data_IF_471490980217
#
_entry.id   IF_471490980217
#
_cell.length_a   1.000
_cell.length_b   1.000
_cell.length_c   1.000
_cell.angle_alpha   90.00
_cell.angle_beta   90.00
_cell.angle_gamma   90.00
#
_symmetry.space_group_name_H-M   'P 1'
#
loop_
_entity.id
_entity.type
_entity.pdbx_description
1 polymer ?
#
# COMPACT_ATOMS: atom_id res chain seq x y z
N UNK A 1 8.16 29.16 -3.48
CA UNK A 1 6.70 29.34 -2.86
C UNK A 1 6.02 27.85 -2.35
N UNK A 2 6.62 27.86 -0.96
CA UNK A 2 6.34 26.37 -0.68
C UNK A 2 4.78 25.91 -0.49
N UNK A 3 4.75 24.67 -1.26
CA UNK A 3 3.18 24.33 -1.67
C UNK A 3 2.86 23.62 -0.19
N UNK A 4 1.58 24.23 0.13
CA UNK A 4 1.28 23.59 1.47
C UNK A 4 0.43 22.44 1.20
N UNK A 5 0.85 21.21 0.77
CA UNK A 5 0.60 20.16 0.32
C UNK A 5 -0.61 19.25 1.25
N UNK A 6 -1.96 19.37 0.86
CA UNK A 6 -2.84 19.37 1.63
C UNK A 6 -3.23 17.69 1.82
N UNK A 7 -3.03 16.83 3.58
CA UNK A 7 -2.96 15.69 3.79
C UNK A 7 -4.32 15.30 4.34
N UNK A 8 -4.91 16.47 4.37
CA UNK A 8 -6.29 16.29 5.14
C UNK A 8 -6.88 14.94 4.55
N UNK A 9 -7.31 14.51 3.46
CA UNK A 9 -7.44 13.28 3.32
C UNK A 9 -7.08 11.74 3.56
N UNK A 10 -5.82 11.75 4.33
CA UNK A 10 -5.22 11.13 5.03
C UNK A 10 -5.60 11.02 6.42
N UNK A 11 -5.61 12.40 7.23
CA UNK A 11 -6.19 12.44 8.17
C UNK A 11 -7.37 12.04 8.77
N UNK A 12 -8.29 12.40 8.07
CA UNK A 12 -9.48 11.90 7.87
C UNK A 12 -10.24 10.63 7.95
N UNK A 13 -8.88 9.73 7.32
CA UNK A 13 -9.62 8.50 6.88
C UNK A 13 -9.24 7.84 8.38
N UNK A 14 -10.47 6.76 8.70
CA UNK A 14 -10.75 5.99 10.30
C UNK A 14 -9.60 5.10 10.39
N UNK A 15 -8.29 4.92 10.28
CA UNK A 15 -7.54 3.87 10.20
C UNK A 15 -6.47 4.41 11.36
N UNK A 16 -6.00 3.44 12.24
CA UNK A 16 -5.15 4.08 13.07
C UNK A 16 -3.53 4.72 12.60
N UNK A 17 -3.08 5.27 13.45
CA UNK A 17 -2.32 6.29 13.35
C UNK A 17 -0.54 5.72 12.43
N UNK A 18 -0.19 4.48 12.46
CA UNK A 18 0.44 3.66 11.93
C UNK A 18 0.34 3.98 10.26
N UNK A 19 -0.98 3.47 9.95
CA UNK A 19 -1.17 3.39 8.56
C UNK A 19 -1.37 4.72 7.63
N UNK A 20 -1.73 5.48 8.66
CA UNK A 20 -1.81 7.18 8.25
C UNK A 20 -0.64 7.54 8.15
N UNK A 21 0.70 7.05 8.57
CA UNK A 21 1.76 7.43 8.36
C UNK A 21 2.56 6.73 7.37
N UNK A 22 2.03 6.16 7.02
CA UNK A 22 2.42 4.77 6.27
C UNK A 22 1.99 5.27 4.86
N UNK A 23 0.53 5.78 4.59
CA UNK A 23 -0.04 6.41 3.32
C UNK A 23 0.67 7.46 3.34
N UNK A 24 0.95 8.51 4.10
CA UNK A 24 2.18 9.83 4.12
C UNK A 24 3.71 9.10 3.47
N UNK A 25 4.16 8.18 3.70
CA UNK A 25 5.21 7.44 3.35
C UNK A 25 4.79 6.89 1.77
N UNK A 26 3.77 6.66 1.50
CA UNK A 26 3.20 6.31 0.08
C UNK A 26 3.61 7.66 -0.52
N UNK A 27 2.80 8.51 -0.45
CA UNK A 27 2.57 9.99 -1.01
C UNK A 27 4.14 10.74 -1.34
N UNK A 28 4.68 10.57 -0.16
CA UNK A 28 6.49 11.23 -0.03
C UNK A 28 7.44 10.38 -0.68
N UNK A 29 6.53 9.03 -1.82
CA UNK A 29 7.59 8.13 -2.20
C UNK A 29 8.83 7.83 -1.33
N UNK A 30 8.20 7.45 -0.14
CA UNK A 30 9.71 7.44 0.42
C UNK A 30 9.76 5.81 1.69
N UNK A 31 8.87 4.82 0.60
CA UNK A 31 9.61 3.66 1.16
C UNK A 31 10.16 2.71 0.78
N UNK A 32 11.23 2.04 1.37
CA UNK A 32 12.08 1.44 1.29
C UNK A 32 11.93 0.28 0.23
N UNK A 33 11.65 1.03 -1.50
CA UNK A 33 11.78 -0.10 -2.14
C UNK A 33 12.98 -0.12 -2.92
N UNK A 34 13.60 -1.05 -4.14
CA UNK A 34 14.55 -1.40 -4.43
C UNK A 34 14.77 0.30 -5.44
N UNK A 35 13.78 0.75 -6.34
CA UNK A 35 13.99 1.98 -7.08
C UNK A 35 14.33 3.05 -5.82
N UNK A 36 14.22 3.12 -4.70
CA UNK A 36 14.26 4.11 -4.14
C UNK A 36 15.55 4.38 -2.64
N UNK A 37 16.13 3.07 -2.76
CA UNK A 37 17.70 2.98 -2.14
C UNK A 37 18.43 3.07 -3.28
N UNK A 38 18.14 2.94 -4.92
CA UNK A 38 18.91 3.58 -5.63
C UNK A 38 18.63 5.22 -6.31
N UNK A 39 17.92 5.24 -6.26
CA UNK A 39 18.05 7.41 -5.85
C UNK A 39 18.89 7.08 -5.03
N UNK A 40 18.64 6.92 -3.71
CA UNK A 40 19.73 7.62 -2.48
C UNK A 40 21.67 6.48 -2.47
N UNK A 41 21.08 6.35 -3.85
CA UNK A 41 23.32 5.78 -3.52
C UNK A 41 23.42 4.47 -3.57
N UNK A 42 22.12 3.97 -2.67
CA UNK A 42 21.84 2.75 -2.06
C UNK A 42 22.59 1.25 -3.41
N UNK A 43 23.48 0.97 -3.92
CA UNK A 43 23.23 0.17 -4.85
C UNK A 43 22.73 -1.46 -4.30
N UNK A 44 21.15 -1.73 -4.03
CA UNK A 44 20.64 -2.98 -3.59
C UNK A 44 20.04 -3.63 -5.13
N UNK A 45 21.38 -4.77 -4.90
CA UNK A 45 21.25 -6.23 -5.97
C UNK A 45 20.21 -7.08 -5.78
N UNK A 46 18.99 -6.23 -6.39
CA UNK A 46 17.82 -6.87 -5.78
C UNK A 46 16.36 -6.36 -6.73
N UNK A 47 15.64 -7.83 -6.62
CA UNK A 47 14.61 -7.60 -7.53
C UNK A 47 13.40 -7.67 -6.18
N UNK A 48 12.02 -6.95 -6.88
CA UNK A 48 10.61 -7.57 -5.82
C UNK A 48 10.83 -8.72 -5.26
N UNK A 49 10.77 -8.93 -3.88
CA UNK A 49 10.66 -10.16 -3.48
C UNK A 49 9.48 -11.30 -3.67
N UNK A 50 8.86 -10.99 -4.21
CA UNK A 50 7.81 -11.73 -4.48
C UNK A 50 7.70 -12.54 -6.11
N UNK A 51 8.42 -11.34 -7.10
CA UNK A 51 8.45 -11.75 -9.03
C UNK A 51 9.26 -11.65 -9.15
N UNK A 52 10.77 -11.53 -8.54
CA UNK A 52 11.69 -11.10 -9.16
C UNK A 52 12.26 -9.59 -10.20
N UNK A 53 11.14 -9.35 -10.26
CA UNK A 53 11.21 -7.59 -10.73
C UNK A 53 12.38 -7.04 -10.56
N UNK A 54 13.56 -6.43 -10.91
CA UNK A 54 14.49 -5.49 -10.85
C UNK A 54 13.74 -3.83 -10.39
N UNK A 55 12.95 -3.89 -10.78
CA UNK A 55 12.85 -2.57 -11.02
C UNK A 55 11.10 -2.51 -9.72
N UNK A 56 11.46 -2.66 -8.67
CA UNK A 56 10.36 -2.91 -7.89
C UNK A 56 10.60 -1.06 -7.24
N UNK A 57 9.07 -0.69 -7.42
CA UNK A 57 8.44 1.25 -6.68
C UNK A 57 7.65 0.66 -6.08
N UNK A 58 7.08 1.40 -5.62
CA UNK A 58 5.86 1.84 -4.08
C UNK A 58 4.73 0.87 -5.08
N UNK A 59 4.46 1.53 -6.99
CA UNK A 59 3.16 1.05 -7.12
C UNK A 59 3.33 -0.81 -7.70
N UNK A 60 4.46 -0.66 -7.79
CA UNK A 60 5.20 -2.72 -8.22
C UNK A 60 4.40 -3.16 -6.52
N UNK A 61 5.66 -2.74 -5.89
CA UNK A 61 4.91 -3.45 -4.39
C UNK A 61 3.55 -3.45 -3.84
N UNK A 62 2.85 -2.62 -3.86
CA UNK A 62 1.50 -2.23 -3.66
C UNK A 62 0.17 -3.06 -5.02
N UNK A 63 0.38 -2.91 -5.59
CA UNK A 63 -0.65 -3.03 -6.57
C UNK A 63 -0.34 -3.59 -8.51
N UNK A 64 1.14 -3.66 -8.82
CA UNK A 64 1.34 -3.82 -10.00
C UNK A 64 2.16 -5.43 -9.98
N UNK A 65 2.78 -5.53 -8.88
CA UNK A 65 3.17 -7.51 -8.76
C UNK A 65 1.93 -8.04 -8.89
N UNK A 66 2.14 -9.47 -8.87
CA UNK A 66 1.22 -10.81 -9.19
C UNK A 66 0.66 -11.05 -7.96
N UNK A 67 2.07 -10.87 -6.71
CA UNK A 67 1.10 -10.92 -5.61
C UNK A 67 0.16 -10.22 -4.99
N UNK A 68 0.30 -8.46 -5.17
CA UNK A 68 -1.11 -7.58 -4.40
C UNK A 68 -2.02 -7.82 -5.52
N UNK A 69 -2.01 -7.78 -6.82
CA UNK A 69 -3.13 -8.63 -7.61
C UNK A 69 -3.90 -9.62 -7.21
N UNK A 70 -3.09 -10.36 -6.76
CA UNK A 70 -4.24 -11.66 -6.25
C UNK A 70 -4.73 -10.94 -4.89
N UNK A 71 -4.02 -10.51 -4.05
CA UNK A 71 -4.68 -10.31 -3.05
C UNK A 71 -6.13 -9.30 -3.38
N UNK A 72 -6.18 -8.30 -4.19
CA UNK A 72 -6.87 -7.24 -4.69
C UNK A 72 -8.20 -8.29 -5.23
N UNK A 73 -8.05 -9.04 -6.00
CA UNK A 73 -8.91 -9.95 -6.88
C UNK A 73 -9.78 -10.92 -5.59
N UNK A 74 -9.19 -11.01 -4.26
CA UNK A 74 -10.28 -11.51 -3.34
C UNK A 74 -10.57 -10.30 -2.63
N UNK A 75 -10.58 -9.10 -3.19
CA UNK A 75 -11.24 -7.58 -2.20
C UNK A 75 -12.79 -7.55 -3.37
N UNK A 76 -13.49 -7.36 -1.92
CA UNK A 76 -14.56 -6.52 -3.19
C UNK A 76 -14.47 -5.34 -3.60
N UNK A 77 -13.77 -4.54 -3.56
CA UNK A 77 -12.84 -3.55 -4.23
C UNK A 77 -12.65 -4.18 -5.29
N UNK A 78 -13.50 -2.77 -6.65
CA UNK A 78 -13.39 -3.09 -7.64
C UNK A 78 -11.56 -2.61 -8.42
N UNK A 79 -11.46 -4.13 -9.14
CA UNK A 79 -9.77 -3.64 -9.59
C UNK A 79 -9.94 -2.18 -10.43
N UNK A 80 -10.60 -1.97 -11.02
CA UNK A 80 -11.11 -1.03 -12.65
C UNK A 80 -10.66 0.81 -11.52
N UNK A 81 -11.42 0.42 -10.37
CA UNK A 81 -11.16 1.85 -9.32
C UNK A 81 -9.12 1.78 -8.97
N UNK A 82 -8.90 0.61 -8.00
CA UNK A 82 -7.75 0.71 -7.15
C UNK A 82 -6.61 0.48 -8.53
N UNK A 83 -6.76 -0.23 -10.01
CA UNK A 83 -5.41 -0.33 -10.77
C UNK A 83 -5.45 1.17 -11.92
N UNK A 84 -6.40 2.27 -10.92
CA UNK A 84 -6.16 3.62 -12.14
C UNK A 84 -4.52 3.92 -11.71
N UNK A 85 -4.43 3.77 -13.32
CA UNK A 85 -2.90 4.18 -13.59
C UNK A 85 -2.32 5.69 -13.19
N UNK A 86 -1.53 6.24 -12.29
CA UNK A 86 -0.89 6.95 -11.93
C UNK A 86 0.78 6.57 -11.91
N UNK A 87 1.73 7.48 -12.35
CA UNK A 87 2.88 7.51 -12.38
C UNK A 87 3.64 7.62 -10.89
N UNK A 88 2.78 8.32 -10.44
CA UNK A 88 3.08 9.16 -9.09
C UNK A 88 2.30 8.66 -8.06
N UNK A 89 2.84 8.41 -6.53
CA UNK A 89 1.78 7.62 -5.91
C UNK A 89 1.27 8.22 -5.00
N UNK A 90 1.44 9.60 -5.01
CA UNK A 90 0.74 10.93 -3.92
C UNK A 90 -1.00 11.08 -5.33
N UNK A 91 -0.70 11.46 -6.22
CA UNK A 91 -2.01 11.03 -7.22
C UNK A 91 -2.60 10.38 -7.38
N UNK A 92 -2.23 9.23 -7.27
CA UNK A 92 -2.76 7.55 -7.34
C UNK A 92 -3.36 7.49 -6.34
N UNK A 93 -3.17 7.70 -4.61
CA UNK A 93 -4.03 7.88 -3.79
C UNK A 93 -5.04 8.66 -3.31
N UNK A 94 -4.69 10.23 -3.99
CA UNK A 94 -5.43 10.83 -3.88
C UNK A 94 -6.75 10.59 -5.41
N UNK A 95 -6.41 10.30 -6.19
CA UNK A 95 -7.49 9.41 -6.60
C UNK A 95 -8.34 8.58 -6.56
N UNK A 96 -8.08 7.70 -5.70
CA UNK A 96 -8.95 6.64 -4.72
C UNK A 96 -9.64 6.90 -3.91
N UNK A 97 -9.00 8.16 -3.04
CA UNK A 97 -10.14 8.67 -2.15
C UNK A 97 -11.13 9.19 -2.87
N UNK A 98 -10.81 10.26 -3.77
CA UNK A 98 -11.62 10.70 -4.72
C UNK A 98 -12.62 10.13 -5.52
N UNK A 99 -12.48 8.68 -5.92
CA UNK A 99 -13.26 7.68 -6.07
C UNK A 99 -14.05 6.69 -5.45
N UNK A 100 -13.32 6.27 -4.26
CA UNK A 100 -13.97 5.32 -2.97
C UNK A 100 -15.06 6.11 -1.85
N UNK A 101 -15.39 5.74 -1.55
CA UNK A 101 -16.37 6.45 0.16
C UNK A 101 -14.81 6.01 1.37
N UNK A 102 -15.96 6.68 2.21
CA UNK A 102 -14.78 6.86 3.24
C UNK A 102 -14.92 5.31 4.01
N UNK A 103 -15.58 4.55 3.62
CA UNK A 103 -15.25 3.27 4.36
C UNK A 103 -14.21 2.25 3.68
N UNK A 104 -14.38 2.08 2.31
CA UNK A 104 -13.63 1.74 0.89
C UNK A 104 -12.64 2.21 0.95
N UNK A 105 -12.07 3.94 1.29
CA UNK A 105 -11.07 4.30 1.31
C UNK A 105 -9.60 3.50 2.52
N UNK A 106 -10.41 3.83 3.67
CA UNK A 106 -9.61 3.35 5.18
C UNK A 106 -9.27 1.71 4.50
N UNK A 107 -10.25 0.73 3.93
CA UNK A 107 -9.92 -0.41 3.39
C UNK A 107 -9.18 -0.71 2.50
N UNK A 108 -9.09 0.16 1.70
CA UNK A 108 -7.91 0.38 0.81
C UNK A 108 -6.92 0.78 1.20
N UNK A 109 -6.77 1.86 2.30
CA UNK A 109 -5.28 2.23 2.93
C UNK A 109 -4.75 1.07 4.06
N UNK A 110 -5.57 0.07 4.58
CA UNK A 110 -5.33 -0.89 5.41
C UNK A 110 -4.58 -2.14 4.41
N UNK A 111 -5.62 -2.30 3.28
CA UNK A 111 -4.53 -3.32 2.36
C UNK A 111 -3.72 -2.85 2.09
N UNK A 112 -3.29 -1.95 1.54
CA UNK A 112 -1.86 -1.48 1.29
C UNK A 112 -0.63 -1.39 2.05
N UNK A 113 -1.22 -1.35 3.50
CA UNK A 113 -0.46 -1.36 4.75
C UNK A 113 0.14 -2.85 5.48
N UNK A 114 -0.96 -4.02 4.89
CA UNK A 114 -0.86 -5.13 4.89
C UNK A 114 -0.23 -5.73 3.75
N UNK A 115 -0.36 -5.27 2.64
CA UNK A 115 0.51 -6.12 1.21
C UNK A 115 2.06 -5.77 1.55
N UNK A 116 2.42 -4.38 2.48
CA UNK A 116 3.56 -3.85 2.56
C UNK A 116 4.13 -4.61 3.66
N UNK A 117 3.48 -4.70 4.98
CA UNK A 117 4.22 -5.92 5.98
C UNK A 117 4.14 -6.44 5.76
N UNK A 118 3.49 -7.72 4.40
CA UNK A 118 4.18 -9.16 3.92
C UNK A 118 4.97 -9.14 3.01
N UNK A 119 5.14 -7.94 2.43
CA UNK A 119 6.76 -7.75 1.67
C UNK A 119 7.47 -7.59 2.49
N UNK A 120 7.73 -7.07 3.49
CA UNK A 120 8.73 -7.05 4.68
C UNK A 120 9.28 -7.90 5.77
N UNK A 121 7.99 -8.62 5.90
CA UNK A 121 8.23 -10.15 6.75
C UNK A 121 8.89 -11.12 5.50
N UNK A 122 8.59 -11.38 4.20
CA UNK A 122 9.09 -11.89 3.07
C UNK A 122 10.56 -12.02 3.51
N UNK A 123 11.10 -10.24 3.19
CA UNK A 123 12.46 -9.74 3.38
C UNK A 123 13.63 -10.02 4.46
N UNK A 124 12.32 -9.78 5.46
CA UNK A 124 13.42 -9.66 6.69
C UNK A 124 13.28 -10.89 7.71
N UNK A 125 12.08 -11.55 7.64
CA UNK A 125 11.95 -12.88 8.21
C UNK A 125 11.77 -14.30 7.44
N UNK A 126 11.80 -14.03 6.03
CA UNK A 126 11.92 -15.16 5.44
C UNK A 126 10.77 -16.17 4.89
N UNK A 127 9.62 -15.22 5.70
CA UNK A 127 8.01 -15.38 5.73
C UNK A 127 6.78 -15.03 4.65
N UNK A 128 6.98 -16.02 4.29
CA UNK A 128 5.84 -16.01 2.91
C UNK A 128 4.02 -16.00 3.58
N UNK A 129 3.43 -14.99 3.35
CA UNK A 129 1.94 -14.55 3.83
C UNK A 129 1.43 -15.38 2.38
N UNK A 130 0.42 -16.01 2.61
CA UNK A 130 -0.55 -16.69 1.47
C UNK A 130 -1.31 -15.44 1.50
N UNK A 131 -1.99 -15.39 0.00
CA UNK A 131 -3.24 -13.86 -0.40
C UNK A 131 -4.45 -14.24 0.58
N UNK A 132 -4.55 -15.77 1.11
CA UNK A 132 -5.67 -15.85 2.02
C UNK A 132 -5.50 -15.01 3.45
N UNK A 133 -4.05 -15.49 4.07
CA UNK A 133 -3.57 -14.89 5.15
C UNK A 133 -3.28 -13.19 5.25
N UNK A 134 -3.09 -12.56 4.18
CA UNK A 134 -3.61 -11.18 3.93
C UNK A 134 -4.57 -10.49 4.17
N UNK A 135 -5.67 -11.20 3.32
CA UNK A 135 -6.96 -11.47 3.35
C UNK A 135 -8.11 -11.18 5.12
N UNK A 136 -7.37 -12.55 5.94
CA UNK A 136 -7.43 -12.88 6.59
C UNK A 136 -7.35 -11.73 8.23
N UNK A 137 -5.80 -11.18 7.62
CA UNK A 137 -5.32 -10.34 8.89
C UNK A 137 -6.13 -8.99 8.31
N UNK A 138 -6.67 -8.65 7.23
CA UNK A 138 -7.26 -7.60 6.76
C UNK A 138 -8.71 -7.76 7.70
N UNK A 139 -9.58 -8.17 7.49
CA UNK A 139 -11.12 -8.68 7.93
C UNK A 139 -10.93 -8.60 9.11
N UNK A 140 -9.85 -9.46 10.27
CA UNK A 140 -9.76 -9.30 11.60
C UNK A 140 -9.46 -8.01 12.35
N UNK A 141 -8.76 -7.18 11.31
CA UNK A 141 -8.29 -5.82 11.86
C UNK A 141 -9.51 -4.78 11.62
N UNK A 142 -10.83 -5.32 10.85
CA UNK A 142 -11.54 -4.06 10.08
C UNK A 142 -12.80 -4.50 11.53
N UNK A 143 -12.69 -5.87 11.82
CA UNK A 143 -14.21 -6.15 12.70
C UNK A 143 -13.22 -5.59 14.23
N UNK A 144 -11.95 -5.49 14.50
CA UNK A 144 -11.82 -4.85 15.33
C UNK A 144 -11.51 -3.44 15.32
N UNK A 145 -11.54 -2.70 14.69
CA UNK A 145 -12.06 -1.63 14.18
C UNK A 145 -13.55 -0.95 14.36
N UNK A 146 -14.41 -1.67 14.16
CA UNK A 146 -16.11 -1.64 13.73
C UNK A 146 -16.32 -1.95 15.43
N UNK A 147 -15.51 -2.47 16.31
CA UNK A 147 -15.84 -2.77 17.78
C UNK A 147 -15.07 -1.25 18.75
N UNK A 148 -14.37 -0.46 18.41
CA UNK A 148 -13.80 0.33 19.10
C UNK A 148 -14.91 1.65 18.57
N UNK A 149 -15.82 1.57 17.97
CA UNK A 149 -16.70 3.17 16.98
C UNK A 149 -17.54 3.09 17.37
#
# INVERSE_FOLDING_TARGET
MARLVNWSFIWSARVPPKVRLFALGVCRNGLPTVMNFERRGVKIQGACPWCGSAQEDILHSLLRCPFPRQVWALSHLRWSIISQGHEDPEAWLRCLHRMLDSEDFCRALLTYWFLWGSRNRLIFENLQDSTGIVMEKIRCFEDALKKQS
#
